data_IF_878985667484
#
_entry.id   IF_878985667484
#
_cell.length_a   1.000
_cell.length_b   1.000
_cell.length_c   1.000
_cell.angle_alpha   90.00
_cell.angle_beta   90.00
_cell.angle_gamma   90.00
#
_symmetry.space_group_name_H-M   'P 1'
#
loop_
_entity.id
_entity.type
_entity.pdbx_description
1 polymer ?
#
# COMPACT_ATOMS: atom_id res chain seq x y z
N UNK A 1 2.40 -15.85 26.35
CA UNK A 1 2.52 -16.23 24.90
C UNK A 1 1.27 -15.35 24.48
N UNK A 2 1.46 -13.77 23.94
CA UNK A 2 0.78 -13.33 23.36
C UNK A 2 0.36 -13.33 21.90
N UNK A 3 -1.01 -13.45 21.98
CA UNK A 3 -1.76 -13.49 20.41
C UNK A 3 -1.49 -11.97 19.86
N UNK A 4 -0.66 -11.95 18.87
CA UNK A 4 -0.28 -10.92 18.22
C UNK A 4 -2.04 -11.48 16.91
N UNK A 5 -2.90 -10.07 17.21
CA UNK A 5 -4.15 -10.01 16.63
C UNK A 5 -3.54 -8.94 15.65
N UNK A 6 -3.09 -9.56 14.53
CA UNK A 6 -2.51 -8.59 13.38
C UNK A 6 -1.85 -9.47 12.15
N UNK A 7 -3.01 -10.32 11.53
CA UNK A 7 -2.13 -11.06 10.27
C UNK A 7 -2.72 -9.87 8.85
N UNK A 8 -2.32 -8.26 9.51
CA UNK A 8 -2.23 -7.47 7.97
C UNK A 8 -1.03 -6.50 8.43
N UNK A 9 -0.21 -5.92 7.49
CA UNK A 9 -0.02 -4.76 7.28
C UNK A 9 -0.41 -3.88 6.12
N UNK A 10 0.23 -2.51 6.26
CA UNK A 10 -0.22 -1.66 5.15
C UNK A 10 1.11 -0.69 5.10
N UNK A 11 1.60 0.16 4.04
CA UNK A 11 2.21 1.18 4.04
C UNK A 11 2.57 1.65 2.40
N UNK A 12 3.58 2.71 2.53
CA UNK A 12 3.89 3.01 1.30
C UNK A 12 5.38 3.19 1.24
N UNK A 13 6.27 3.35 -0.03
CA UNK A 13 7.57 2.79 0.12
C UNK A 13 7.83 3.71 -0.96
N UNK A 14 8.68 4.71 -0.98
CA UNK A 14 9.24 6.04 -1.35
C UNK A 14 10.27 5.39 -2.23
N UNK A 15 10.12 5.35 -3.77
CA UNK A 15 11.79 5.04 -4.30
C UNK A 15 11.85 5.95 -5.21
N UNK A 16 12.96 6.56 -4.72
CA UNK A 16 13.98 7.52 -5.46
C UNK A 16 14.61 7.03 -6.59
N UNK A 17 13.91 7.45 -7.50
CA UNK A 17 14.19 6.95 -9.04
C UNK A 17 15.99 7.72 -9.50
N UNK A 18 16.71 7.42 -8.69
CA UNK A 18 18.11 8.02 -9.45
C UNK A 18 18.96 6.18 -9.51
N UNK A 19 19.34 7.38 -10.74
CA UNK A 19 20.24 6.18 -11.70
C UNK A 19 19.66 6.28 -13.52
N UNK A 20 19.95 6.00 -14.48
CA UNK A 20 19.87 5.73 -15.58
C UNK A 20 19.08 4.67 -16.21
N UNK A 21 19.45 3.22 -15.43
CA UNK A 21 18.97 2.08 -16.21
C UNK A 21 17.12 1.75 -15.69
N UNK A 22 16.85 2.94 -15.01
CA UNK A 22 14.92 2.64 -14.96
C UNK A 22 14.70 1.69 -14.00
N UNK A 23 15.62 0.82 -13.37
CA UNK A 23 15.36 -0.31 -12.30
C UNK A 23 15.64 0.19 -11.15
N UNK A 24 14.60 0.17 -10.05
CA UNK A 24 14.42 0.71 -8.79
C UNK A 24 13.92 -0.47 -7.57
N UNK A 25 14.68 -0.42 -6.33
CA UNK A 25 14.18 -1.38 -5.78
C UNK A 25 14.50 -0.51 -4.10
N UNK A 26 13.53 -0.77 -3.11
CA UNK A 26 13.86 -0.99 -1.83
C UNK A 26 12.93 -1.59 -1.51
N UNK A 27 13.36 -1.84 0.27
CA UNK A 27 12.83 -2.78 1.58
C UNK A 27 11.73 -2.15 2.43
N UNK A 28 10.98 -2.61 2.45
CA UNK A 28 9.78 -2.79 3.78
C UNK A 28 10.03 -3.56 4.54
N UNK A 29 9.95 -2.91 5.97
CA UNK A 29 10.20 -3.77 7.19
C UNK A 29 8.27 -3.44 7.62
N UNK A 30 8.04 -4.57 8.01
CA UNK A 30 6.98 -4.67 8.50
C UNK A 30 7.10 -4.31 9.99
N UNK A 31 6.40 -3.04 10.72
CA UNK A 31 6.04 -2.68 12.22
C UNK A 31 6.42 -3.80 12.79
N UNK A 32 5.66 -5.24 13.15
CA UNK A 32 5.59 -6.39 13.60
C UNK A 32 6.14 -7.76 12.80
N UNK A 33 6.95 -8.25 13.50
CA UNK A 33 7.52 -9.43 12.53
C UNK A 33 5.99 -9.97 13.02
N UNK A 34 5.32 -10.47 11.27
CA UNK A 34 4.59 -11.90 10.95
C UNK A 34 5.09 -13.13 11.41
N UNK A 35 3.69 -14.23 11.89
CA UNK A 35 4.13 -15.21 12.60
C UNK A 35 5.24 -16.28 11.57
N UNK A 36 6.02 -16.89 12.03
CA UNK A 36 6.65 -17.98 11.62
C UNK A 36 5.74 -19.13 10.79
N UNK A 37 5.84 -19.94 10.08
CA UNK A 37 5.32 -20.93 9.46
C UNK A 37 3.97 -20.83 8.69
N UNK A 38 3.81 -19.60 8.50
CA UNK A 38 2.79 -19.27 7.36
C UNK A 38 3.29 -18.15 6.59
N UNK A 39 3.53 -18.09 4.96
CA UNK A 39 3.54 -17.22 4.12
C UNK A 39 3.15 -16.04 4.32
N UNK A 40 3.74 -14.85 4.02
CA UNK A 40 3.17 -13.78 4.50
C UNK A 40 3.03 -13.38 2.62
N UNK A 41 2.29 -12.85 1.97
CA UNK A 41 1.45 -12.05 0.84
C UNK A 41 1.84 -10.76 0.49
N UNK A 42 2.40 -10.09 -0.38
CA UNK A 42 2.50 -8.42 -0.27
C UNK A 42 1.56 -8.50 -1.81
N UNK A 43 0.57 -7.09 -1.53
CA UNK A 43 0.14 -6.36 -3.12
C UNK A 43 0.50 -5.69 -3.22
N UNK A 44 0.85 -4.78 -4.03
CA UNK A 44 1.13 -3.85 -4.66
C UNK A 44 0.51 -2.78 -5.64
N UNK A 45 1.41 -1.62 -5.83
CA UNK A 45 0.46 -0.57 -6.18
C UNK A 45 1.24 0.78 -7.17
N UNK A 46 1.31 1.01 -8.07
CA UNK A 46 2.63 2.01 -8.08
C UNK A 46 1.20 3.22 -7.92
N UNK A 47 2.29 3.92 -7.01
CA UNK A 47 1.05 5.84 -6.95
C UNK A 47 2.74 6.92 -7.34
N UNK A 48 2.29 7.79 -8.61
CA UNK A 48 3.25 9.25 -8.39
C UNK A 48 3.45 10.14 -7.08
N UNK A 49 2.50 9.84 -6.07
CA UNK A 49 2.79 11.03 -4.81
C UNK A 49 2.54 12.20 -4.82
N UNK A 50 2.07 12.57 -5.91
CA UNK A 50 1.91 14.13 -6.65
C UNK A 50 3.38 15.08 -6.35
N UNK A 51 3.80 15.25 -8.19
CA UNK A 51 5.14 16.20 -7.63
C UNK A 51 5.03 16.51 -9.56
N UNK A 52 4.74 15.89 -10.63
CA UNK A 52 4.89 16.02 -11.46
C UNK A 52 3.63 17.01 -12.81
N UNK A 53 4.03 17.78 -13.47
CA UNK A 53 3.45 18.56 -14.25
C UNK A 53 2.69 17.89 -15.73
N UNK A 54 3.17 16.25 -15.87
CA UNK A 54 2.63 15.96 -16.90
C UNK A 54 2.54 14.17 -16.48
N UNK A 55 1.67 13.27 -16.98
CA UNK A 55 1.47 12.23 -16.47
C UNK A 55 2.21 11.15 -17.00
N UNK A 56 2.83 10.28 -15.82
CA UNK A 56 4.06 9.31 -15.34
C UNK A 56 3.81 8.55 -16.83
N UNK A 57 4.51 7.79 -17.46
CA UNK A 57 4.75 6.81 -17.91
C UNK A 57 3.88 5.21 -17.18
N UNK A 58 3.96 4.20 -17.65
CA UNK A 58 3.83 3.44 -16.78
C UNK A 58 4.89 2.59 -16.48
N UNK A 59 4.97 1.35 -15.45
CA UNK A 59 5.87 1.05 -14.51
C UNK A 59 5.03 -0.12 -14.51
N UNK A 60 6.40 -1.45 -13.77
CA UNK A 60 6.04 -2.65 -13.62
C UNK A 60 6.75 -2.86 -12.73
N UNK A 61 6.03 -3.26 -11.72
CA UNK A 61 5.84 -3.35 -10.49
C UNK A 61 6.36 -5.02 -9.74
N UNK A 62 6.78 -5.32 -8.56
CA UNK A 62 7.06 -6.99 -8.68
C UNK A 62 7.59 -6.74 -6.62
N UNK A 63 6.81 -7.58 -6.18
CA UNK A 63 7.66 -7.94 -4.78
C UNK A 63 8.92 -8.95 -4.99
N UNK A 64 9.69 -8.91 -4.15
CA UNK A 64 10.55 -10.15 -3.72
C UNK A 64 11.11 -10.38 -2.83
N UNK A 65 11.98 -11.59 -2.06
CA UNK A 65 12.93 -11.60 -0.44
C UNK A 65 11.76 -11.33 0.32
N UNK A 66 10.19 -12.32 0.47
CA UNK A 66 8.98 -11.47 1.27
C UNK A 66 9.77 -12.72 2.32
N UNK A 67 9.66 -11.84 3.12
CA UNK A 67 10.16 -12.70 4.58
C UNK A 67 8.83 -12.47 5.92
N UNK A 68 9.01 -12.80 7.50
CA UNK A 68 8.06 -12.48 8.26
C UNK A 68 8.61 -10.93 9.16
N UNK A 69 9.75 -10.37 8.13
CA UNK A 69 9.99 -9.07 8.76
C UNK A 69 10.28 -7.95 8.13
N UNK A 70 10.34 -8.16 6.67
CA UNK A 70 10.31 -7.70 5.50
C UNK A 70 9.80 -7.79 4.26
N UNK A 71 10.28 -7.20 2.95
CA UNK A 71 9.97 -8.20 1.97
C UNK A 71 10.94 -6.81 1.09
N UNK A 72 11.17 -6.56 -0.17
CA UNK A 72 11.58 -5.83 -1.12
C UNK A 72 10.30 -5.78 -2.51
N UNK A 73 10.30 -4.69 -2.42
CA UNK A 73 9.62 -3.94 -3.78
C UNK A 73 10.32 -3.56 -4.84
N UNK A 74 10.44 -3.77 -5.82
CA UNK A 74 11.01 -3.38 -6.95
C UNK A 74 10.22 -2.34 -8.15
N UNK A 75 10.49 -1.53 -8.80
CA UNK A 75 9.96 -1.53 -10.21
C UNK A 75 10.50 -0.92 -11.73
N UNK A 76 10.75 -1.26 -12.47
CA UNK A 76 11.10 -0.86 -14.25
C UNK A 76 10.14 -0.15 -14.54
N UNK A 77 11.12 1.27 -15.00
CA UNK A 77 10.39 2.16 -15.93
C UNK A 77 9.92 1.20 -17.35
N UNK A 78 8.68 1.79 -17.80
CA UNK A 78 8.27 0.78 -18.71
C UNK A 78 8.08 2.59 -20.24
N UNK A 79 8.69 3.59 -19.97
CA UNK A 79 9.27 4.47 -20.86
C UNK A 79 10.10 5.91 -20.33
N UNK A 80 10.43 6.72 -21.13
CA UNK A 80 11.54 8.09 -20.56
C UNK A 80 11.37 8.16 -19.36
N UNK A 81 9.89 8.44 -18.80
CA UNK A 81 9.58 8.31 -17.54
C UNK A 81 9.65 10.40 -17.44
N UNK A 82 8.20 10.92 -16.67
CA UNK A 82 8.38 12.37 -16.59
C UNK A 82 9.30 13.00 -15.68
N UNK A 83 9.94 12.17 -14.97
CA UNK A 83 11.04 11.71 -13.31
C UNK A 83 9.82 12.01 -12.35
N UNK A 84 10.69 12.43 -11.31
CA UNK A 84 9.47 12.62 -10.09
C UNK A 84 10.15 10.94 -8.76
N UNK A 85 9.85 11.44 -7.80
CA UNK A 85 9.71 10.36 -6.64
C UNK A 85 8.15 9.54 -6.54
N UNK A 86 8.42 7.78 -7.48
CA UNK A 86 7.07 7.30 -7.55
C UNK A 86 7.69 6.76 -5.93
N UNK A 87 5.82 6.31 -5.54
CA UNK A 87 5.74 5.68 -4.04
C UNK A 87 4.63 4.62 -4.59
N UNK A 88 5.20 3.16 -3.64
CA UNK A 88 4.59 1.99 -3.75
C UNK A 88 3.21 1.89 -2.53
N UNK A 89 2.07 1.94 -3.01
CA UNK A 89 0.97 1.28 -2.01
C UNK A 89 1.56 0.07 -1.96
N UNK A 90 1.62 -0.02 -0.81
CA UNK A 90 1.32 -2.04 0.05
C UNK A 90 0.23 -2.32 1.18
N UNK A 91 -0.05 -3.46 1.08
CA UNK A 91 -0.84 -4.33 1.57
C UNK A 91 -0.22 -5.72 1.70
N UNK A 92 0.15 -5.85 3.06
CA UNK A 92 0.52 -7.62 3.59
C UNK A 92 -0.54 -8.12 3.96
N UNK A 93 -0.55 -9.29 3.90
CA UNK A 93 -1.75 -10.64 4.33
C UNK A 93 -0.86 -11.61 4.68
N UNK A 94 -1.32 -12.20 6.03
CA UNK A 94 -0.94 -13.37 6.80
C UNK A 94 -2.39 -14.11 7.12
N UNK A 95 -1.89 -15.60 7.18
CA UNK A 95 -3.22 -16.85 7.19
C UNK A 95 -4.59 -16.19 6.70
N UNK A 96 -5.05 -16.80 7.50
CA UNK A 96 -6.74 -17.07 7.11
C UNK A 96 -7.52 -16.31 7.89
N UNK A 97 -8.60 -15.21 6.75
CA UNK A 97 -9.50 -14.45 7.01
C UNK A 97 -10.89 -14.87 6.67
N UNK A 98 -11.81 -14.85 7.37
CA UNK A 98 -13.38 -14.88 6.66
C UNK A 98 -13.58 -14.33 5.73
N UNK A 99 -14.50 -15.05 4.77
CA UNK A 99 -14.46 -14.25 3.63
C UNK A 99 -12.80 -13.85 2.61
N UNK A 100 -12.12 -14.24 2.80
CA UNK A 100 -11.31 -14.42 2.21
C UNK A 100 -10.54 -15.28 1.52
N UNK A 101 -10.26 -15.84 -0.09
CA UNK A 101 -8.99 -16.76 -0.61
C UNK A 101 -7.62 -16.17 -0.83
N UNK A 102 -6.92 -17.14 -0.81
CA UNK A 102 -5.82 -16.27 -1.01
C UNK A 102 -4.55 -17.41 -1.54
N UNK A 103 -3.67 -17.18 -2.35
CA UNK A 103 -3.08 -18.27 -3.07
C UNK A 103 -1.52 -17.63 -3.56
N UNK A 104 -0.94 -18.45 -4.13
CA UNK A 104 0.23 -18.20 -5.15
C UNK A 104 0.04 -19.04 -6.30
N UNK A 105 0.23 -18.08 -7.31
CA UNK A 105 0.48 -19.09 -8.85
C UNK A 105 1.90 -18.98 -9.40
N UNK A 106 2.37 -20.12 -9.40
CA UNK A 106 3.62 -19.88 -10.05
C UNK A 106 3.44 -20.14 -11.65
N UNK A 107 4.40 -19.32 -12.72
CA UNK A 107 4.24 -19.66 -13.99
C UNK A 107 5.72 -20.30 -14.46
N UNK A 108 5.58 -21.36 -15.60
CA UNK A 108 6.90 -22.14 -15.99
C UNK A 108 7.68 -21.61 -16.69
N UNK A 109 8.85 -21.49 -16.86
CA UNK A 109 9.87 -20.89 -17.64
C UNK A 109 9.06 -20.72 -19.32
N UNK A 110 9.20 -19.14 -19.18
CA UNK A 110 8.33 -18.68 -21.05
C UNK A 110 9.77 -17.83 -21.58
N UNK A 111 9.89 -17.71 -22.59
CA UNK A 111 10.55 -16.24 -23.36
C UNK A 111 9.77 -15.19 -24.36
N UNK A 112 8.34 -15.38 -24.54
CA UNK A 112 7.62 -14.16 -24.67
C UNK A 112 6.06 -14.43 -24.84
N UNK A 113 5.60 -13.75 -24.97
CA UNK A 113 3.89 -13.40 -25.60
C UNK A 113 3.37 -13.38 -23.69
N UNK A 114 1.75 -13.75 -24.06
CA UNK A 114 1.23 -13.62 -23.12
C UNK A 114 0.87 -15.21 -22.38
N UNK A 115 1.12 -14.98 -21.04
CA UNK A 115 1.22 -16.59 -19.92
C UNK A 115 -0.33 -16.30 -19.24
N UNK A 116 -1.27 -17.12 -19.51
CA UNK A 116 -2.19 -17.34 -18.95
C UNK A 116 -2.36 -18.17 -17.74
N UNK A 117 -3.01 -18.31 -16.23
CA UNK A 117 -3.21 -19.36 -15.64
C UNK A 117 -4.68 -19.11 -14.80
N UNK A 118 -5.33 -20.51 -15.08
CA UNK A 118 -6.68 -20.54 -14.17
C UNK A 118 -6.32 -21.07 -12.93
N UNK A 119 -7.16 -20.39 -12.11
CA UNK A 119 -6.85 -20.76 -10.36
C UNK A 119 -8.59 -20.97 -10.24
N UNK A 120 -8.80 -21.98 -9.69
CA UNK A 120 -9.96 -22.41 -9.04
C UNK A 120 -10.34 -21.72 -7.73
N UNK A 121 -11.67 -21.29 -6.93
CA UNK A 121 -11.38 -20.75 -5.40
C UNK A 121 -11.79 -21.91 -5.21
N UNK A 122 -11.44 -22.15 -3.65
CA UNK A 122 -11.43 -23.86 -2.62
C UNK A 122 -13.21 -24.07 -2.52
N UNK A 123 -13.74 -22.90 -2.78
CA UNK A 123 -15.31 -22.77 -2.87
C UNK A 123 -15.60 -21.84 -3.61
N UNK A 124 -16.98 -21.62 -4.45
CA UNK A 124 -17.41 -20.72 -5.10
C UNK A 124 -18.42 -20.11 -3.92
N UNK A 125 -17.90 -18.46 -3.99
CA UNK A 125 -18.37 -17.34 -4.26
C UNK A 125 -19.82 -17.11 -4.34
N UNK A 126 -20.72 -16.45 -3.55
CA UNK A 126 -21.96 -16.24 -3.73
C UNK A 126 -21.81 -15.29 -4.87
N UNK A 127 -21.17 -14.42 -5.10
CA UNK A 127 -21.29 -13.33 -5.81
C UNK A 127 -19.57 -13.09 -6.38
N UNK A 128 -19.75 -12.47 -7.71
CA UNK A 128 -18.31 -12.38 -8.30
C UNK A 128 -17.36 -11.72 -7.72
N UNK A 129 -16.59 -12.63 -6.48
CA UNK A 129 -15.26 -11.77 -6.32
C UNK A 129 -14.64 -10.36 -7.06
N UNK A 130 -14.00 -9.87 -5.91
CA UNK A 130 -12.89 -8.56 -6.40
C UNK A 130 -11.23 -9.95 -6.60
N UNK A 131 -10.75 -9.23 -7.14
CA UNK A 131 -9.42 -10.21 -7.20
C UNK A 131 -8.42 -8.78 -7.46
N UNK A 132 -7.21 -9.30 -6.48
CA UNK A 132 -5.94 -8.34 -5.70
C UNK A 132 -4.92 -9.41 -6.25
N UNK A 133 -4.04 -9.04 -7.16
CA UNK A 133 -2.82 -9.52 -7.95
C UNK A 133 -1.33 -8.34 -7.65
N UNK A 134 -0.33 -9.69 -7.34
CA UNK A 134 0.91 -8.92 -7.69
C UNK A 134 1.84 -9.76 -7.96
N UNK A 135 2.81 -9.19 -8.80
CA UNK A 135 3.67 -10.26 -9.39
C UNK A 135 4.55 -10.68 -8.18
N UNK A 136 5.35 -11.84 -7.69
CA UNK A 136 6.47 -12.05 -7.16
C UNK A 136 7.40 -13.05 -7.64
N UNK A 137 8.89 -12.40 -7.76
CA UNK A 137 10.09 -13.05 -8.61
C UNK A 137 10.67 -13.53 -6.96
N UNK A 138 10.85 -15.02 -7.85
CA UNK A 138 11.98 -16.04 -6.62
C UNK A 138 13.35 -15.59 -6.71
N UNK A 139 13.77 -14.98 -7.82
CA UNK A 139 14.88 -15.54 -8.19
C UNK A 139 14.78 -13.03 -8.09
N UNK A 140 15.87 -12.81 -6.68
CA UNK A 140 15.92 -11.47 -6.41
C UNK A 140 16.59 -10.58 -7.64
N UNK A 141 16.29 -9.51 -7.68
CA UNK A 141 17.62 -8.77 -8.76
C UNK A 141 17.12 -9.16 -9.95
N UNK A 142 16.15 -9.53 -10.76
CA UNK A 142 16.06 -9.76 -12.28
C UNK A 142 15.05 -9.08 -12.91
N UNK A 143 15.58 -7.46 -13.48
CA UNK A 143 15.12 -6.83 -13.64
C UNK A 143 14.10 -7.58 -15.09
N UNK A 144 15.01 -8.18 -15.51
CA UNK A 144 14.35 -8.61 -17.29
C UNK A 144 13.36 -9.78 -16.85
N UNK A 145 12.85 -9.92 -15.96
CA UNK A 145 11.42 -10.73 -15.12
C UNK A 145 10.38 -10.01 -14.93
N UNK A 146 10.40 -8.32 -14.97
CA UNK A 146 9.40 -7.26 -15.25
C UNK A 146 8.28 -7.78 -15.96
N UNK A 147 7.61 -8.11 -15.83
CA UNK A 147 5.54 -8.18 -16.22
C UNK A 147 4.72 -7.07 -15.94
N UNK A 148 3.80 -7.12 -16.68
CA UNK A 148 2.52 -6.69 -16.29
C UNK A 148 1.75 -7.82 -16.12
N UNK A 149 0.35 -7.79 -15.27
CA UNK A 149 -0.35 -8.39 -14.67
C UNK A 149 -1.74 -7.99 -14.52
N UNK A 150 -2.81 -9.04 -15.19
CA UNK A 150 -3.80 -8.34 -15.43
C UNK A 150 -5.18 -10.33 -14.97
N UNK A 151 -6.22 -9.87 -14.53
CA UNK A 151 -7.33 -10.66 -14.64
C UNK A 151 -8.20 -10.67 -15.48
N UNK A 152 -8.37 -12.19 -16.15
CA UNK A 152 -9.01 -12.57 -17.19
C UNK A 152 -10.27 -13.16 -16.62
N UNK A 153 -11.33 -13.25 -17.44
CA UNK A 153 -12.40 -14.42 -17.61
C UNK A 153 -12.60 -14.38 -15.76
N UNK A 154 -13.40 -13.84 -14.99
CA UNK A 154 -14.00 -14.00 -13.63
C UNK A 154 -14.71 -14.12 -13.03
N UNK A 155 -15.03 -15.09 -12.40
CA UNK A 155 -16.32 -16.01 -12.22
C UNK A 155 -16.60 -16.13 -10.17
N UNK A 156 -17.83 -16.71 -10.06
CA UNK A 156 -17.89 -17.20 -8.63
C UNK A 156 -17.03 -18.15 -8.35
N UNK A 157 -16.52 -19.02 -9.56
CA UNK A 157 -15.88 -20.10 -8.72
C UNK A 157 -14.34 -20.25 -9.54
N UNK A 158 -13.96 -19.40 -10.32
CA UNK A 158 -12.63 -19.21 -10.67
C UNK A 158 -12.29 -18.06 -11.38
N UNK A 159 -11.20 -17.67 -11.87
CA UNK A 159 -10.69 -16.31 -12.74
C UNK A 159 -9.49 -16.88 -13.38
N UNK A 160 -8.84 -15.83 -14.38
CA UNK A 160 -7.75 -16.44 -14.86
C UNK A 160 -6.95 -15.57 -14.85
N UNK A 161 -5.49 -15.63 -14.10
CA UNK A 161 -4.37 -14.44 -14.23
C UNK A 161 -3.64 -14.65 -15.48
N UNK A 162 -3.26 -13.17 -16.29
CA UNK A 162 -2.24 -13.46 -17.30
C UNK A 162 -0.91 -12.79 -16.82
N UNK A 163 0.09 -12.76 -16.91
CA UNK A 163 1.51 -12.21 -17.43
C UNK A 163 1.78 -11.71 -18.71
N UNK A 164 2.28 -11.15 -18.99
CA UNK A 164 3.19 -10.67 -20.60
C UNK A 164 4.68 -10.23 -20.05
N UNK A 165 5.38 -10.06 -20.65
CA UNK A 165 6.83 -9.18 -20.50
C UNK A 165 6.79 -8.04 -20.55
N UNK A 166 7.41 -6.80 -19.60
CA UNK A 166 7.39 -5.98 -19.93
C UNK A 166 8.33 -5.04 -21.28
N UNK A 167 9.72 -6.30 -21.76
CA UNK A 167 10.35 -6.20 -22.28
C UNK A 167 10.26 -7.20 -23.62
N UNK A 168 9.87 -7.09 -24.64
CA UNK A 168 9.74 -8.30 -25.94
C UNK A 168 11.02 -8.40 -26.40
N UNK A 169 11.12 -9.85 -26.18
CA UNK A 169 12.30 -10.72 -26.63
C UNK A 169 13.65 -10.14 -25.67
N UNK A 170 13.48 -9.82 -24.31
CA UNK A 170 14.59 -10.05 -23.31
C UNK A 170 15.02 -10.69 -22.65
N UNK A 171 14.76 -12.60 -22.97
CA UNK A 171 15.54 -13.66 -23.36
C UNK A 171 14.57 -14.57 -22.34
N UNK A 172 14.94 -15.36 -21.59
CA UNK A 172 13.88 -16.57 -20.61
C UNK A 172 13.27 -16.09 -19.35
N UNK A 173 12.63 -16.25 -18.90
CA UNK A 173 11.33 -15.65 -17.69
C UNK A 173 11.41 -17.06 -17.12
N UNK A 174 11.38 -16.77 -15.65
CA UNK A 174 12.13 -18.22 -14.61
C UNK A 174 11.52 -18.11 -13.28
N UNK A 175 11.04 -18.47 -12.49
CA UNK A 175 11.11 -18.53 -11.04
C UNK A 175 9.74 -17.05 -10.77
N UNK A 176 8.99 -16.91 -11.53
CA UNK A 176 7.85 -15.94 -11.41
C UNK A 176 6.75 -16.44 -11.10
N UNK A 177 6.10 -15.73 -10.00
CA UNK A 177 4.88 -15.96 -9.49
C UNK A 177 4.13 -15.17 -9.58
N UNK A 178 2.37 -15.21 -9.13
CA UNK A 178 1.67 -14.19 -8.74
C UNK A 178 0.87 -14.70 -7.35
N UNK A 179 0.94 -13.73 -6.62
CA UNK A 179 0.62 -13.31 -5.10
C UNK A 179 -0.86 -13.14 -5.46
N UNK A 180 -2.08 -13.73 -5.20
CA UNK A 180 -3.90 -13.57 -5.61
C UNK A 180 -4.66 -13.30 -4.17
N UNK A 181 -5.47 -12.11 -3.83
CA UNK A 181 -6.54 -12.59 -3.06
C UNK A 181 -7.61 -12.16 -3.38
N UNK A 182 -8.68 -13.23 -3.46
CA UNK A 182 -10.22 -12.54 -3.86
C UNK A 182 -11.33 -12.56 -2.56
N UNK A 183 -12.14 -12.22 -2.38
CA UNK A 183 -13.17 -11.72 -1.60
C UNK A 183 -14.28 -10.73 -2.00
N UNK A 184 -15.15 -11.08 -1.40
CA UNK A 184 -16.61 -10.18 -1.55
C UNK A 184 -17.02 -9.31 -0.88
N UNK A 185 -16.53 -9.13 0.66
CA UNK A 185 -16.38 -8.53 1.47
C UNK A 185 -14.96 -8.60 1.35
N UNK A 186 -14.27 -7.23 2.19
CA UNK A 186 -12.95 -7.11 3.18
C UNK A 186 -13.63 -7.61 4.56
N UNK A 187 -12.75 -7.88 5.28
CA UNK A 187 -13.03 -8.20 6.83
C UNK A 187 -12.66 -6.94 7.26
N UNK A 188 -13.59 -6.63 8.21
CA UNK A 188 -13.54 -5.88 9.07
C UNK A 188 -12.08 -4.88 9.76
N UNK A 189 -10.82 -6.18 9.65
CA UNK A 189 -9.77 -6.18 10.37
C UNK A 189 -8.80 -5.12 9.13
N UNK A 190 -9.33 -5.35 8.17
CA UNK A 190 -8.56 -4.78 7.10
C UNK A 190 -8.81 -2.95 7.06
N UNK A 191 -9.67 -2.70 8.31
CA UNK A 191 -9.55 -0.93 7.51
C UNK A 191 -9.86 -0.74 6.48
N UNK A 192 -10.30 -1.49 5.88
CA UNK A 192 -10.66 -0.63 3.91
C UNK A 192 -11.99 -0.33 4.79
N UNK A 193 -12.55 0.82 3.46
CA UNK A 193 -13.53 1.80 3.73
C UNK A 193 -14.52 2.01 2.08
N UNK A 194 -13.23 1.37 1.34
CA UNK A 194 -13.99 1.74 0.26
C UNK A 194 -13.48 0.25 -0.89
N UNK A 195 -14.53 0.11 -1.94
CA UNK A 195 -13.90 -0.89 -2.87
C UNK A 195 -15.17 -0.90 -3.95
N UNK A 196 -14.52 -0.82 -5.43
CA UNK A 196 -15.58 -0.25 -6.52
C UNK A 196 -14.65 -0.77 -7.65
N UNK A 197 -14.73 0.03 -8.72
CA UNK A 197 -14.13 -0.35 -10.11
C UNK A 197 -14.17 1.30 -11.14
N UNK A 198 -13.52 0.79 -11.87
CA UNK A 198 -13.20 1.91 -12.61
C UNK A 198 -13.46 1.32 -14.03
N UNK A 199 -14.36 2.04 -15.32
CA UNK A 199 -14.32 1.38 -16.31
C UNK A 199 -13.82 2.57 -17.42
N UNK A 200 -13.06 1.82 -18.49
CA UNK A 200 -12.34 2.52 -19.09
C UNK A 200 -13.30 1.97 -20.74
N UNK A 201 -13.58 2.81 -21.46
CA UNK A 201 -14.79 2.10 -22.44
C UNK A 201 -13.58 2.04 -23.74
N UNK A 202 -14.02 1.35 -24.80
CA UNK A 202 -13.35 1.18 -25.80
C UNK A 202 -13.51 2.26 -26.67
N UNK A 203 -14.30 3.70 -26.80
CA UNK A 203 -14.24 4.61 -27.57
C UNK A 203 -13.58 5.75 -27.07
N UNK A 204 -12.45 5.38 -25.69
CA UNK A 204 -11.71 6.57 -24.91
C UNK A 204 -10.49 6.76 -26.09
N UNK A 205 -10.24 7.82 -26.44
CA UNK A 205 -9.09 7.92 -26.66
C UNK A 205 -7.92 8.88 -26.11
N UNK A 206 -6.91 8.47 -25.68
CA UNK A 206 -5.40 9.00 -25.36
C UNK A 206 -5.34 9.90 -25.84
N UNK A 207 -5.11 11.46 -24.69
CA UNK A 207 -4.88 12.71 -25.05
C UNK A 207 -3.54 12.81 -24.73
N UNK A 208 -2.88 13.56 -25.80
CA UNK A 208 -1.37 14.62 -25.82
C UNK A 208 -1.01 14.86 -24.31
N UNK A 209 -1.74 15.87 -23.88
CA UNK A 209 -2.27 16.19 -22.20
C UNK A 209 -1.82 15.42 -21.15
N UNK A 210 -1.78 14.28 -21.61
CA UNK A 210 -2.34 13.15 -20.57
C UNK A 210 -0.94 12.26 -20.56
N UNK A 211 0.15 12.52 -21.62
CA UNK A 211 1.01 11.94 -22.19
C UNK A 211 0.23 10.16 -22.46
N UNK A 212 -0.59 10.58 -23.53
CA UNK A 212 -0.85 9.29 -24.30
C UNK A 212 -2.01 7.75 -23.43
N UNK A 213 -2.13 8.55 -21.82
CA UNK A 213 -2.57 7.72 -20.88
C UNK A 213 -4.18 8.23 -20.94
N UNK A 214 -5.19 7.37 -20.69
CA UNK A 214 -6.43 7.74 -20.08
C UNK A 214 -6.33 7.43 -18.53
N UNK A 215 -6.88 8.57 -18.03
CA UNK A 215 -7.00 8.56 -16.99
C UNK A 215 -8.12 9.15 -16.62
N UNK A 216 -8.58 8.58 -14.96
CA UNK A 216 -9.97 9.19 -14.16
C UNK A 216 -9.53 9.70 -12.96
N UNK A 217 -10.22 10.53 -12.51
CA UNK A 217 -10.38 11.02 -11.09
C UNK A 217 -11.82 9.98 -10.17
N UNK A 218 -11.39 9.39 -9.55
CA UNK A 218 -12.38 8.85 -8.60
C UNK A 218 -12.15 9.50 -7.17
N UNK A 219 -13.89 10.11 -6.73
CA UNK A 219 -13.60 10.96 -5.64
C UNK A 219 -14.13 9.88 -4.76
N UNK A 220 -13.50 9.84 -3.25
CA UNK A 220 -13.60 9.04 -2.47
C UNK A 220 -14.81 9.14 -2.03
N UNK A 221 -15.98 8.47 -1.00
CA UNK A 221 -17.25 8.60 -0.86
C UNK A 221 -17.34 9.23 0.46
N UNK A 222 -16.47 9.45 1.17
CA UNK A 222 -16.03 10.49 2.51
C UNK A 222 -14.57 10.54 2.32
N UNK A 223 -14.06 11.83 3.01
CA UNK A 223 -12.34 12.24 3.03
C UNK A 223 -11.99 11.58 4.35
N UNK A 224 -10.32 11.08 3.58
CA UNK A 224 -9.75 10.35 4.34
C UNK A 224 -8.92 11.36 5.66
N UNK A 225 -8.43 10.87 6.44
CA UNK A 225 -7.67 11.77 7.73
C UNK A 225 -6.11 12.46 6.80
N UNK A 226 -5.67 11.15 6.06
CA UNK A 226 -4.24 11.61 5.09
C UNK A 226 -4.74 10.52 4.04
N UNK A 227 -3.75 10.91 2.74
CA UNK A 227 -3.79 9.80 1.60
C UNK A 227 -3.68 8.63 1.86
N UNK A 228 -4.76 7.79 1.62
CA UNK A 228 -4.92 6.46 1.92
C UNK A 228 -3.97 5.28 1.23
N UNK A 229 -3.48 3.83 1.58
CA UNK A 229 -2.98 2.96 0.69
C UNK A 229 -4.52 2.50 -0.33
N UNK A 230 -4.40 2.79 -1.59
CA UNK A 230 -5.20 2.08 -2.66
C UNK A 230 -4.22 1.20 -3.54
N UNK A 231 -4.75 -0.08 -3.33
CA UNK A 231 -4.68 -0.81 -4.45
C UNK A 231 -5.35 -1.12 -5.58
N UNK A 232 -4.65 -1.28 -6.65
CA UNK A 232 -5.68 -1.21 -8.12
C UNK A 232 -5.20 -2.53 -8.87
N UNK A 233 -5.67 -3.48 -9.56
CA UNK A 233 -5.88 -4.67 -10.12
C UNK A 233 -6.75 -4.09 -11.22
N UNK A 234 -5.94 -4.56 -12.66
CA UNK A 234 -6.38 -4.26 -13.79
C UNK A 234 -7.33 -5.68 -14.26
N UNK A 235 -8.58 -5.72 -14.42
CA UNK A 235 -9.49 -6.98 -14.88
C UNK A 235 -9.77 -6.62 -16.24
N UNK A 236 -9.60 -7.23 -17.30
CA UNK A 236 -9.58 -7.62 -18.75
C UNK A 236 -11.07 -8.24 -18.80
N UNK A 237 -11.93 -7.61 -19.01
CA UNK A 237 -13.14 -8.44 -19.20
C UNK A 237 -13.73 -8.78 -20.62
N UNK A 238 -13.49 -10.29 -21.13
CA UNK A 238 -14.82 -10.90 -21.65
C UNK A 238 -14.73 -10.91 -23.44
N UNK A 239 -13.98 -10.36 -24.01
CA UNK A 239 -13.43 -10.24 -25.60
C UNK A 239 -12.65 -10.78 -26.04
N UNK A 240 -12.54 -11.30 -26.88
CA UNK A 240 -11.41 -12.13 -27.57
C UNK A 240 -10.03 -10.66 -28.42
N UNK A 241 -10.18 -9.92 -28.01
CA UNK A 241 -9.44 -8.82 -28.19
C UNK A 241 -8.94 -8.28 -26.83
N UNK A 242 -8.96 -9.11 -26.02
CA UNK A 242 -8.32 -8.94 -24.20
C UNK A 242 -7.08 -7.79 -24.82
N UNK A 243 -6.76 -6.76 -24.45
CA UNK A 243 -5.74 -6.14 -24.48
C UNK A 243 -4.58 -6.21 -23.22
N UNK A 244 -3.81 -6.01 -23.34
CA UNK A 244 -2.80 -6.18 -22.02
C UNK A 244 -2.49 -4.14 -21.96
N UNK A 245 -3.03 -4.47 -20.23
CA UNK A 245 -2.91 -3.12 -20.12
C UNK A 245 -2.36 -2.70 -18.67
N UNK A 246 -1.45 -1.82 -18.20
CA UNK A 246 -1.23 -1.83 -17.21
C UNK A 246 -1.78 -0.69 -16.50
N UNK A 247 -1.93 -0.64 -15.12
CA UNK A 247 -2.17 0.64 -14.35
C UNK A 247 -1.25 1.20 -13.66
N UNK A 248 -1.52 2.32 -13.23
CA UNK A 248 -1.33 3.12 -11.87
C UNK A 248 -1.67 4.43 -11.12
N UNK A 249 -1.39 4.73 -10.42
CA UNK A 249 -2.26 5.48 -9.59
C UNK A 249 -0.78 7.28 -10.10
N UNK A 250 -1.82 7.85 -10.32
CA UNK A 250 -1.32 9.30 -10.66
C UNK A 250 -1.13 10.13 -9.53
N UNK A 251 -2.42 10.00 -8.76
CA UNK A 251 -2.31 10.97 -7.69
C UNK A 251 -3.01 9.97 -6.49
N UNK A 252 -2.54 10.78 -5.20
CA UNK A 252 -3.68 10.27 -4.05
C UNK A 252 -3.88 11.17 -3.27
N UNK A 253 -4.62 11.74 -2.68
CA UNK A 253 -5.30 12.80 -1.68
C UNK A 253 -6.13 12.49 -1.24
N UNK A 254 -6.02 12.89 -0.04
CA UNK A 254 -7.43 12.47 1.27
C UNK A 254 -8.63 12.42 0.48
N UNK A 255 -9.11 13.36 -0.81
CA UNK A 255 -10.55 13.49 -1.21
C UNK A 255 -10.79 12.51 -2.40
N UNK A 256 -9.56 12.35 -3.08
CA UNK A 256 -10.03 11.12 -3.91
C UNK A 256 -8.53 10.72 -4.89
N UNK A 257 -8.17 9.75 -5.81
CA UNK A 257 -7.20 9.53 -6.67
C UNK A 257 -7.62 9.59 -7.89
N UNK A 258 -6.34 9.59 -8.50
CA UNK A 258 -6.36 9.80 -10.65
C UNK A 258 -5.94 8.61 -10.60
N UNK A 259 -6.30 7.41 -11.26
CA UNK A 259 -6.30 6.46 -11.96
C UNK A 259 -6.18 6.42 -13.22
N UNK A 260 -4.95 6.28 -13.86
CA UNK A 260 -3.92 5.99 -15.28
C UNK A 260 -3.50 4.64 -15.93
N UNK A 261 -4.49 4.57 -17.14
CA UNK A 261 -3.94 3.12 -17.52
C UNK A 261 -3.19 3.86 -18.76
N UNK A 262 -2.24 2.69 -19.83
CA UNK A 262 -1.90 2.39 -21.20
C UNK A 262 -2.47 0.69 -21.46
N UNK A 263 -2.72 1.07 -22.77
CA UNK A 263 -3.06 -0.52 -23.28
C UNK A 263 -1.82 -0.84 -24.67
N UNK A 264 -2.21 -1.80 -25.42
CA UNK A 264 -1.29 -2.46 -25.97
C UNK A 264 -2.24 -2.27 -27.36
N UNK A 265 -3.36 -1.44 -27.11
CA UNK A 265 -3.92 -0.62 -28.65
C UNK A 265 -3.95 0.53 -29.17
N UNK A 266 -2.74 0.93 -27.82
CA UNK A 266 -2.39 2.53 -28.38
C UNK A 266 -3.14 3.70 -28.68
N UNK A 267 -3.23 4.36 -30.00
CA UNK A 267 -3.40 6.07 -29.57
C UNK A 267 -4.60 5.30 -30.35
N UNK A 268 -4.50 4.62 -31.69
CA UNK A 268 -5.72 4.78 -32.57
C UNK A 268 -6.13 3.07 -32.99
N UNK A 269 -5.33 2.40 -32.17
CA UNK A 269 -5.86 0.74 -32.36
C UNK A 269 -6.87 0.58 -31.79
N UNK A 270 -7.90 -0.36 -32.30
CA UNK A 270 -8.98 -0.83 -31.67
C UNK A 270 -9.03 -1.46 -30.01
N UNK A 271 -9.66 -0.97 -29.28
CA UNK A 271 -9.38 -1.15 -27.57
C UNK A 271 -10.48 -1.97 -27.43
N UNK A 272 -10.66 -3.18 -25.85
CA UNK A 272 -11.47 -3.58 -25.49
C UNK A 272 -12.13 -2.37 -24.24
N UNK A 273 -12.96 -3.13 -23.55
CA UNK A 273 -13.62 -2.53 -22.49
C UNK A 273 -12.42 -2.56 -21.43
N UNK A 274 -11.75 -2.22 -20.44
CA UNK A 274 -10.68 -2.09 -19.48
C UNK A 274 -11.48 -1.50 -18.14
N UNK A 275 -11.30 -2.54 -17.22
CA UNK A 275 -11.90 -2.11 -16.03
C UNK A 275 -10.77 -2.15 -15.08
N UNK A 276 -10.76 -1.31 -14.31
CA UNK A 276 -9.16 -1.46 -12.92
C UNK A 276 -10.16 -1.21 -11.66
N UNK A 277 -10.24 -2.65 -11.20
CA UNK A 277 -10.40 -2.98 -9.27
C UNK A 277 -9.59 -1.71 -8.53
N UNK A 278 -10.40 -1.54 -7.52
CA UNK A 278 -9.24 -1.05 -6.73
C UNK A 278 -10.26 -1.01 -5.02
N UNK A 279 -9.05 -1.22 -4.34
CA UNK A 279 -9.68 -0.87 -2.72
C UNK A 279 -9.02 0.10 -2.02
N UNK A 280 -9.57 0.49 -1.19
CA UNK A 280 -8.92 1.58 -0.34
C UNK A 280 -9.04 1.68 1.05
N UNK A 281 -7.67 1.80 1.55
CA UNK A 281 -7.35 1.30 2.85
C UNK A 281 -6.79 2.30 3.59
N UNK A 282 -7.36 2.74 4.39
CA UNK A 282 -6.85 4.01 5.23
C UNK A 282 -8.17 4.04 6.68
N UNK A 283 -7.58 5.18 7.18
CA UNK A 283 -8.62 6.23 8.28
C UNK A 283 -9.12 7.01 8.04
N UNK A 284 -10.48 6.90 7.97
CA UNK A 284 -11.93 7.92 7.84
C UNK A 284 -11.12 9.08 8.32
N UNK A 285 -11.23 10.40 7.29
CA UNK A 285 -11.50 11.58 8.62
C UNK A 285 -12.57 11.76 9.32
N UNK A 286 -12.31 11.46 10.19
CA UNK A 286 -13.77 11.49 11.62
C UNK A 286 -13.57 12.97 11.78
N UNK A 287 -14.69 13.89 11.27
CA UNK A 287 -15.09 14.74 11.75
C UNK A 287 -15.12 14.75 13.52
N UNK A 288 -14.25 14.75 14.14
CA UNK A 288 -13.58 14.79 15.16
C UNK A 288 -14.36 16.34 15.38
N UNK A 289 -15.25 16.21 16.18
CA UNK A 289 -15.85 17.06 17.45
C UNK A 289 -14.69 17.16 18.54
N UNK A 290 -13.55 18.20 17.96
CA UNK A 290 -12.62 18.18 19.04
C UNK A 290 -13.26 17.70 20.51
N UNK A 291 -12.34 16.40 20.66
CA UNK A 291 -12.30 15.90 22.43
C UNK A 291 -11.38 16.80 22.65
N UNK A 292 -11.36 17.88 23.60
CA UNK A 292 -10.61 18.82 23.68
C UNK A 292 -9.57 17.86 24.75
N UNK A 293 -8.64 17.88 24.04
CA UNK A 293 -7.30 17.19 24.62
C UNK A 293 -7.83 16.81 25.95
N UNK A 294 -6.84 15.44 26.28
CA UNK A 294 -6.59 15.49 27.87
C UNK A 294 -5.37 16.29 28.58
N UNK A 295 -5.75 17.58 28.17
CA UNK A 295 -4.53 18.74 28.68
C UNK A 295 -4.86 18.84 30.15
N UNK A 296 -6.64 18.48 30.49
CA UNK A 296 -6.37 19.06 31.95
C UNK A 296 -5.36 18.22 33.28
N UNK A 297 -5.45 16.90 32.22
CA UNK A 297 -5.35 15.89 34.06
C UNK A 297 -3.26 16.20 33.78
N UNK A 298 -2.76 16.39 32.43
CA UNK A 298 -1.31 16.90 32.79
C UNK A 298 -0.82 17.96 33.64
N UNK A 299 -1.56 19.11 33.13
CA UNK A 299 -1.30 20.13 34.15
C UNK A 299 -1.77 20.28 36.21
N UNK A 300 -2.78 19.22 35.73
CA UNK A 300 -3.06 18.80 37.29
C UNK A 300 -1.82 18.14 38.17
N UNK A 301 -1.35 17.30 37.46
CA UNK A 301 -0.18 16.73 37.72
C UNK A 301 1.20 17.25 37.85
N UNK A 302 1.17 18.31 36.98
CA UNK A 302 3.01 19.20 36.83
C UNK A 302 2.24 20.10 38.01
N UNK A 303 1.39 20.86 38.00
CA UNK A 303 1.15 21.93 39.05
C UNK A 303 0.71 21.84 40.33
N UNK A 304 0.66 19.94 40.91
CA UNK A 304 0.54 19.34 42.33
C UNK A 304 1.70 19.34 42.29
N UNK A 305 3.16 18.42 41.45
CA UNK A 305 4.16 18.47 41.42
C UNK A 305 4.92 19.82 42.04
N UNK A 306 4.51 20.86 41.55
CA UNK A 306 5.14 21.56 41.43
C UNK A 306 5.24 23.02 42.89
N UNK A 307 3.85 22.41 43.33
CA UNK A 307 3.10 22.83 44.44
C UNK A 307 4.01 22.21 45.57
N UNK A 308 3.77 20.99 45.68
CA UNK A 308 4.63 19.77 46.42
C UNK A 308 6.90 20.73 46.89
N UNK A 309 6.84 20.82 45.59
CA UNK A 309 8.68 20.90 45.88
C UNK A 309 9.20 22.36 46.06
N UNK A 310 7.80 23.56 46.32
CA UNK A 310 8.45 24.47 46.72
C UNK A 310 9.15 25.48 45.33
N UNK A 311 9.12 24.64 44.34
CA UNK A 311 10.14 25.58 43.42
C UNK A 311 9.32 26.48 42.54
N UNK A 312 9.72 27.41 42.65
CA UNK A 312 8.87 28.52 41.43
C UNK A 312 9.40 29.17 40.25
N UNK A 313 10.92 28.11 39.61
CA UNK A 313 11.29 28.19 38.20
C UNK A 313 10.44 27.47 37.36
N UNK A 314 9.91 25.61 38.00
CA UNK A 314 9.15 24.89 36.87
C UNK A 314 7.32 25.66 36.74
N UNK A 315 7.15 27.12 37.83
CA UNK A 315 5.90 27.05 37.66
C UNK A 315 5.49 28.39 36.05
N UNK A 316 6.88 29.04 35.85
CA UNK A 316 6.93 29.40 34.79
C UNK A 316 6.72 28.64 33.48
N UNK A 317 7.56 28.09 33.37
CA UNK A 317 7.88 27.35 31.92
C UNK A 317 6.54 26.78 31.56
N UNK A 318 5.52 26.13 32.39
CA UNK A 318 4.04 25.87 32.21
C UNK A 318 3.45 27.09 31.19
N UNK A 319 3.36 27.89 31.59
CA UNK A 319 3.05 29.43 31.40
C UNK A 319 3.13 29.33 29.65
N UNK A 320 3.69 28.72 29.16
CA UNK A 320 4.56 29.61 27.65
C UNK A 320 4.13 28.43 26.68
N UNK A 321 3.98 27.02 26.86
CA UNK A 321 3.26 26.20 26.03
C UNK A 321 2.10 26.56 25.65
N UNK A 322 1.57 27.48 25.00
CA UNK A 322 0.08 28.12 24.49
C UNK A 322 0.31 27.04 23.03
N UNK A 323 0.97 26.20 22.79
CA UNK A 323 0.76 25.32 21.58
C UNK A 323 0.32 24.03 21.33
N UNK A 324 -0.75 23.84 21.21
CA UNK A 324 -1.60 22.79 20.53
C UNK A 324 -0.40 21.85 20.07
N UNK A 325 0.54 20.87 20.78
CA UNK A 325 1.47 20.25 20.22
C UNK A 325 0.56 18.63 20.31
N UNK A 326 -0.25 18.27 19.39
CA UNK A 326 0.33 16.87 19.28
C UNK A 326 0.97 16.38 18.41
N UNK A 327 1.68 15.11 19.13
CA UNK A 327 2.94 14.28 18.83
C UNK A 327 3.01 13.79 17.49
N UNK A 328 3.72 14.54 16.73
CA UNK A 328 4.08 14.51 15.44
C UNK A 328 5.46 13.58 15.96
N UNK A 329 5.68 12.54 15.49
CA UNK A 329 6.36 11.73 15.71
C UNK A 329 8.22 12.20 14.31
N UNK A 330 8.15 13.41 15.12
CA UNK A 330 9.44 13.71 14.60
C UNK A 330 10.64 13.70 15.29
N UNK A 331 11.71 12.61 14.48
CA UNK A 331 12.76 12.40 15.48
C UNK A 331 13.62 13.62 15.88
N UNK A 332 13.87 14.06 16.80
CA UNK A 332 14.63 15.06 17.34
C UNK A 332 15.71 14.52 17.47
N UNK A 333 16.71 14.52 16.75
CA UNK A 333 18.03 13.97 16.86
C UNK A 333 18.69 15.28 17.82
N UNK A 334 18.85 15.26 19.02
CA UNK A 334 19.88 15.93 19.90
C UNK A 334 18.75 16.51 20.86
N UNK A 335 18.00 16.35 21.34
CA UNK A 335 18.28 17.13 23.50
C UNK A 335 19.30 16.30 24.41
N UNK A 336 20.45 17.09 24.51
CA UNK A 336 21.18 16.42 25.83
C UNK A 336 20.42 16.48 26.79
N UNK A 337 19.58 15.67 27.09
CA UNK A 337 18.48 15.41 28.74
C UNK A 337 19.51 15.02 29.67
N UNK A 338 19.80 15.95 30.49
CA UNK A 338 20.94 15.75 31.69
C UNK A 338 20.68 14.79 32.60
N UNK A 339 21.11 13.17 32.77
CA UNK A 339 20.84 12.48 33.26
C UNK A 339 20.39 12.68 34.88
N UNK A 340 20.33 13.57 35.31
CA UNK A 340 20.08 14.07 36.33
C UNK A 340 18.56 14.08 36.88
N UNK A 341 17.22 14.41 35.78
CA UNK A 341 15.92 14.19 35.63
C UNK A 341 15.66 12.81 36.13
N UNK A 342 16.29 12.33 35.25
CA UNK A 342 15.21 10.72 35.31
C UNK A 342 15.78 10.15 36.90
N UNK A 343 16.46 10.06 37.07
CA UNK A 343 16.45 9.48 38.53
C UNK A 343 15.58 9.73 39.66
N UNK A 344 15.34 10.81 39.86
CA UNK A 344 14.16 11.58 40.95
C UNK A 344 12.97 11.00 40.82
N UNK A 345 12.41 10.84 39.61
CA UNK A 345 11.30 9.96 39.10
C UNK A 345 10.92 8.48 39.34
N UNK A 346 11.70 7.58 39.29
CA UNK A 346 12.07 6.10 39.35
C UNK A 346 11.45 5.97 40.81
N UNK A 347 11.72 6.97 42.11
CA UNK A 347 12.12 6.47 43.39
C UNK A 347 10.37 6.91 43.82
N UNK A 348 9.42 7.86 42.95
CA UNK A 348 7.95 7.71 43.57
C UNK A 348 7.07 6.69 43.37
N UNK A 349 7.28 5.86 42.69
CA UNK A 349 5.99 4.40 41.68
C UNK A 349 6.36 3.52 42.15
N UNK A 350 7.01 3.34 43.33
CA UNK A 350 6.65 1.71 44.02
C UNK A 350 6.57 2.16 46.18
N UNK A 351 5.09 2.12 46.15
CA UNK A 351 4.53 2.44 47.55
C UNK A 351 4.84 0.79 47.83
N UNK A 352 6.01 0.61 49.44
CA UNK A 352 6.12 -0.07 49.94
C UNK A 352 4.82 -0.35 51.04
N UNK A 353 3.97 -1.55 51.05
CA UNK A 353 3.09 -1.53 51.96
C UNK A 353 3.46 -2.94 52.60
N UNK A 354 3.64 -2.79 53.47
CA UNK A 354 3.69 -3.52 55.24
C UNK A 354 4.00 -3.21 56.49
N UNK A 355 3.51 -2.28 57.44
CA UNK A 355 2.79 -2.45 58.48
C UNK A 355 3.51 -2.89 59.43
N UNK A 356 3.00 -1.92 60.65
CA UNK A 356 3.54 -2.02 61.99
C UNK A 356 3.55 -3.09 62.43
N UNK A 357 4.20 -4.35 63.82
CA UNK A 357 4.14 -3.87 64.82
C UNK A 357 5.12 -4.06 65.59
#
# INVERSE_FOLDING_TARGET
>A
MRLILGGIERGKIDIQQVGDDGFHCEYASFSSSFSSGTPVRVFASINHGNKSSTVHDTAFIWVEDVTTIHFKACLVQGGQGAGGNTTIDWFAFQGSQSGVYQGETSFTLFTTGTKCSRVAFPQAFSLVPKVQVTVKHGTSNQKQDAMSVWIANVSTSQFEVCLRESRTFDGPHSNIAVNWLAYDNYPSSWEAKELSEVTFSYNEVPAAENNYALCKNVNFTNPFYAPPVVLTTVINGGNNNANTACSWLEEITNSYFRVCIKDDAGYDGQRGTIIVDYLVIGAASTTVTAYPCLYTDLLVVVKAAARHTKNRSALRTVVHSETCACLSKTYVQHVEIIPSIILEAVQVIIPDKHTQT
#
